data_IF_256927723838
#
_entry.id   IF_256927723838
#
_cell.length_a   1.000
_cell.length_b   1.000
_cell.length_c   1.000
_cell.angle_alpha   90.00
_cell.angle_beta   90.00
_cell.angle_gamma   90.00
#
_symmetry.space_group_name_H-M   'P 1'
#
loop_
_entity.id
_entity.type
_entity.pdbx_description
1 polymer ?
#
# COMPACT_ATOMS: atom_id res chain seq x y z
N UNK A 1 19.57 -36.26 -18.72
CA UNK A 1 19.14 -35.09 -18.28
C UNK A 1 18.55 -35.12 -16.67
N UNK A 2 18.25 -34.56 -16.08
CA UNK A 2 17.61 -34.45 -14.85
C UNK A 2 15.97 -34.14 -14.79
N UNK A 3 15.77 -35.09 -14.43
CA UNK A 3 13.76 -34.74 -14.44
C UNK A 3 13.52 -33.41 -14.22
N UNK A 4 14.21 -32.95 -13.70
CA UNK A 4 13.73 -31.31 -13.26
C UNK A 4 13.80 -30.42 -14.52
N UNK A 5 15.05 -30.64 -15.38
CA UNK A 5 15.11 -30.07 -16.28
C UNK A 5 13.93 -30.11 -17.63
N UNK A 6 13.16 -31.21 -17.57
CA UNK A 6 12.08 -31.81 -18.17
C UNK A 6 11.09 -30.92 -17.95
N UNK A 7 10.71 -31.20 -16.74
CA UNK A 7 9.34 -30.34 -16.14
C UNK A 7 9.20 -29.19 -16.19
N UNK A 8 10.40 -28.35 -16.26
CA UNK A 8 10.63 -26.77 -16.74
C UNK A 8 10.33 -26.65 -18.44
N UNK A 9 10.97 -27.17 -19.35
CA UNK A 9 10.94 -26.88 -20.55
C UNK A 9 9.33 -27.28 -20.99
N UNK A 10 8.84 -28.55 -20.33
CA UNK A 10 7.36 -28.90 -20.28
C UNK A 10 6.50 -27.78 -19.93
N UNK A 11 6.52 -26.99 -19.23
CA UNK A 11 5.76 -25.79 -18.52
C UNK A 11 5.81 -24.75 -19.69
N UNK A 12 6.94 -24.30 -20.06
CA UNK A 12 7.02 -23.84 -21.18
C UNK A 12 6.64 -23.24 -22.11
N UNK A 13 6.77 -25.05 -23.04
CA UNK A 13 5.71 -25.67 -24.31
C UNK A 13 4.73 -25.89 -23.94
N UNK A 14 3.94 -25.74 -22.66
CA UNK A 14 2.32 -25.80 -22.49
C UNK A 14 1.87 -24.24 -22.30
N UNK A 15 2.67 -23.24 -22.15
CA UNK A 15 2.38 -22.00 -22.12
C UNK A 15 2.26 -21.61 -23.99
N UNK A 16 3.51 -22.27 -24.47
CA UNK A 16 3.35 -21.42 -26.04
C UNK A 16 2.23 -22.20 -26.87
N UNK A 17 1.91 -23.04 -26.51
CA UNK A 17 0.17 -24.51 -26.85
C UNK A 17 -0.78 -23.33 -26.28
N UNK A 18 -0.81 -22.84 -25.38
CA UNK A 18 -2.26 -22.19 -24.51
C UNK A 18 -1.98 -20.61 -24.95
N UNK A 19 -1.66 -20.07 -25.86
CA UNK A 19 -1.38 -18.40 -25.26
C UNK A 19 -2.58 -17.51 -24.96
N UNK A 20 -3.74 -18.04 -25.26
CA UNK A 20 -4.73 -16.58 -25.41
C UNK A 20 -5.08 -16.95 -24.06
N UNK A 21 -5.45 -18.29 -23.40
CA UNK A 21 -5.49 -18.42 -22.24
C UNK A 21 -4.53 -18.10 -21.14
N UNK A 22 -3.06 -18.46 -21.14
CA UNK A 22 -1.91 -17.83 -20.84
C UNK A 22 -1.90 -16.47 -20.57
N UNK A 23 -1.77 -15.67 -21.55
CA UNK A 23 -2.35 -14.05 -21.83
C UNK A 23 -3.41 -13.40 -20.83
N UNK A 24 -4.94 -14.13 -21.03
CA UNK A 24 -5.44 -13.83 -20.20
C UNK A 24 -5.39 -14.22 -19.06
N UNK A 25 -4.33 -14.85 -18.21
CA UNK A 25 -4.20 -15.36 -16.68
C UNK A 25 -3.21 -14.22 -16.67
N UNK A 26 -1.83 -13.90 -17.11
CA UNK A 26 -0.77 -12.96 -16.73
C UNK A 26 -1.54 -11.46 -16.60
N UNK A 27 -2.49 -10.59 -17.61
CA UNK A 27 -2.99 -9.81 -17.65
C UNK A 27 -3.60 -9.47 -16.20
N UNK A 28 -4.47 -10.55 -15.81
CA UNK A 28 -5.49 -10.67 -14.52
C UNK A 28 -4.80 -11.03 -13.70
N UNK A 29 -3.28 -11.46 -13.44
CA UNK A 29 -2.15 -11.65 -12.21
C UNK A 29 -1.80 -10.59 -12.50
N UNK A 30 -1.51 -9.47 -13.69
CA UNK A 30 -0.78 -8.46 -13.56
C UNK A 30 -1.77 -7.14 -13.08
N UNK A 31 -2.78 -7.16 -13.60
CA UNK A 31 -3.73 -6.17 -12.51
C UNK A 31 -3.53 -6.61 -11.24
N UNK A 32 -3.95 -7.69 -10.90
CA UNK A 32 -3.67 -7.83 -9.31
C UNK A 32 -2.68 -7.29 -8.51
N UNK A 33 -1.46 -7.64 -9.05
CA UNK A 33 -0.08 -6.97 -8.52
C UNK A 33 -0.57 -5.13 -8.29
N UNK A 34 -0.23 -4.60 -9.85
CA UNK A 34 -0.40 -3.19 -9.98
C UNK A 34 -1.77 -2.63 -9.02
N UNK A 35 -2.56 -3.25 -8.75
CA UNK A 35 -3.59 -2.78 -7.82
C UNK A 35 -3.31 -2.47 -6.61
N UNK A 36 -2.66 -3.78 -5.81
CA UNK A 36 -2.15 -4.20 -4.63
C UNK A 36 -0.55 -2.81 -4.18
N UNK A 37 0.26 -2.95 -5.63
CA UNK A 37 1.31 -2.14 -5.28
C UNK A 37 0.90 -0.65 -6.05
N UNK A 38 0.13 -0.37 -6.28
CA UNK A 38 -0.38 1.04 -6.01
C UNK A 38 -1.28 1.51 -4.90
N UNK A 39 -2.28 0.68 -4.55
CA UNK A 39 -2.84 1.22 -3.14
C UNK A 39 -1.59 1.16 -1.89
N UNK A 40 -0.49 0.27 -1.64
CA UNK A 40 0.21 0.25 -1.00
C UNK A 40 1.10 1.28 -0.78
N UNK A 41 1.51 1.79 -2.08
CA UNK A 41 2.50 2.97 -2.72
C UNK A 41 1.59 4.16 -2.11
N UNK A 42 0.55 4.48 -2.46
CA UNK A 42 -0.39 5.31 -1.80
C UNK A 42 -0.53 5.79 -0.38
N UNK A 43 -0.91 4.39 0.07
CA UNK A 43 -0.38 4.13 1.55
C UNK A 43 0.90 5.05 2.44
N UNK A 44 2.02 4.56 2.00
CA UNK A 44 3.26 4.70 2.18
C UNK A 44 3.39 6.51 2.09
N UNK A 45 2.85 6.69 0.80
CA UNK A 45 3.12 8.38 0.38
C UNK A 45 2.40 9.07 1.22
N UNK A 46 1.35 8.57 1.48
CA UNK A 46 0.17 9.03 2.66
C UNK A 46 0.68 9.21 4.28
N UNK A 47 1.45 8.28 4.50
CA UNK A 47 2.26 8.18 5.95
C UNK A 47 3.12 9.66 5.85
N UNK A 48 4.46 8.90 4.94
CA UNK A 48 5.23 10.41 4.70
C UNK A 48 5.01 11.45 4.63
N UNK A 49 3.64 11.88 4.45
CA UNK A 49 3.44 12.73 3.80
C UNK A 49 2.70 13.48 5.18
N UNK A 50 1.75 12.61 5.88
CA UNK A 50 1.28 12.87 7.42
C UNK A 50 2.52 13.27 8.50
N UNK A 51 3.04 12.70 8.39
CA UNK A 51 4.49 12.43 8.97
C UNK A 51 5.67 13.79 8.84
N UNK A 52 5.42 14.26 7.64
CA UNK A 52 6.05 15.70 7.52
C UNK A 52 5.44 16.75 7.90
N UNK A 53 3.78 16.67 7.64
CA UNK A 53 3.17 18.17 7.99
C UNK A 53 3.34 18.46 9.79
N UNK A 54 3.85 17.52 10.27
CA UNK A 54 3.97 17.30 11.52
C UNK A 54 3.95 15.96 12.17
N UNK A 55 5.40 15.10 13.26
CA UNK A 55 5.30 14.32 14.06
C UNK A 55 3.76 14.11 14.46
N UNK A 56 3.42 12.89 13.66
CA UNK A 56 1.80 12.45 14.21
C UNK A 56 0.83 12.70 15.27
N UNK A 57 1.36 13.12 16.44
CA UNK A 57 0.69 13.63 17.52
C UNK A 57 0.71 14.86 18.07
N UNK A 58 1.73 15.73 17.38
CA UNK A 58 1.62 16.92 17.38
C UNK A 58 0.58 17.99 17.05
N UNK A 59 0.08 18.36 17.99
CA UNK A 59 -1.29 19.95 17.94
C UNK A 59 -0.09 21.30 18.17
N UNK A 60 -0.70 22.16 17.53
CA UNK A 60 -0.34 23.43 18.04
C UNK A 60 -1.80 24.17 18.75
N UNK A 61 -1.93 24.44 19.76
CA UNK A 61 -2.97 25.32 20.24
C UNK A 61 -1.86 26.81 20.79
N UNK A 62 -3.14 27.64 20.38
CA UNK A 62 -2.61 29.13 20.32
C UNK A 62 -3.27 29.62 21.78
N UNK A 63 -2.51 30.19 22.01
CA UNK A 63 -3.26 31.10 23.55
C UNK A 63 -3.74 32.45 23.44
N UNK A 64 -4.63 32.99 24.19
CA UNK A 64 -5.11 33.91 23.71
C UNK A 64 -3.90 35.35 23.93
N UNK A 65 -4.40 36.29 23.01
CA UNK A 65 -3.03 37.49 22.86
C UNK A 65 -3.02 38.32 24.30
N UNK A 66 -1.92 38.69 24.32
CA UNK A 66 -1.47 39.53 25.56
C UNK A 66 -1.38 38.66 27.01
N UNK A 67 -1.33 37.36 26.63
CA UNK A 67 -0.89 36.53 27.75
C UNK A 67 -0.17 36.56 28.39
N UNK A 68 0.33 37.23 29.79
CA UNK A 68 1.45 37.44 30.06
C UNK A 68 2.57 36.14 30.63
N UNK A 69 3.95 35.94 31.00
CA UNK A 69 4.36 35.10 30.85
C UNK A 69 3.97 33.93 32.05
N UNK A 70 3.63 34.63 32.99
CA UNK A 70 2.99 34.41 34.25
C UNK A 70 1.57 32.99 33.71
N UNK A 71 1.02 33.77 33.27
CA UNK A 71 -0.62 33.03 32.72
C UNK A 71 0.25 32.07 31.84
N UNK A 72 0.76 32.10 31.08
CA UNK A 72 1.72 31.07 29.65
C UNK A 72 1.85 30.09 30.64
N UNK A 73 2.71 30.21 31.53
CA UNK A 73 3.23 29.21 32.33
C UNK A 73 1.88 28.30 33.03
N UNK A 74 1.22 29.25 33.76
CA UNK A 74 -0.25 28.41 34.03
C UNK A 74 -0.76 27.61 33.42
N UNK A 75 -1.27 28.15 31.96
CA UNK A 75 -1.58 27.28 30.81
C UNK A 75 -0.74 25.83 30.60
N UNK A 76 0.36 26.25 30.29
CA UNK A 76 0.92 24.93 30.01
C UNK A 76 1.21 23.77 31.11
N UNK A 77 1.10 24.76 32.38
CA UNK A 77 0.99 23.24 33.93
C UNK A 77 -0.72 23.03 33.59
N UNK A 78 -1.37 23.35 33.29
CA UNK A 78 -2.77 22.79 33.36
C UNK A 78 -2.59 22.16 31.83
N UNK A 79 -2.47 21.93 30.87
CA UNK A 79 -2.44 21.31 29.70
C UNK A 79 -1.64 19.91 29.74
N UNK A 80 -0.48 19.63 31.05
CA UNK A 80 0.44 18.79 31.06
C UNK A 80 -0.41 17.72 31.78
N UNK A 81 -1.68 18.31 32.46
CA UNK A 81 -2.31 17.25 33.55
C UNK A 81 -3.44 16.73 33.14
N UNK A 82 -3.58 16.91 31.48
CA UNK A 82 -4.99 16.43 31.25
C UNK A 82 -4.28 15.08 30.47
N UNK A 83 -5.07 13.94 30.37
CA UNK A 83 -4.95 12.87 29.92
C UNK A 83 -4.53 12.58 28.44
N UNK A 84 -3.96 11.49 28.01
CA UNK A 84 -3.33 11.24 26.56
C UNK A 84 -2.46 12.39 26.10
N UNK A 85 -2.24 13.32 26.80
CA UNK A 85 -0.78 14.32 26.73
C UNK A 85 0.60 13.43 27.18
N UNK A 86 1.53 13.86 26.23
CA UNK A 86 3.02 13.43 26.23
C UNK A 86 4.03 14.23 26.39
N UNK A 87 3.84 14.97 25.71
CA UNK A 87 4.65 16.43 26.39
C UNK A 87 3.65 18.16 25.72
N UNK A 88 3.91 18.74 26.32
CA UNK A 88 3.92 19.99 26.21
C UNK A 88 4.81 21.52 26.21
N UNK A 89 5.15 21.56 24.91
CA UNK A 89 6.40 22.19 24.89
C UNK A 89 6.06 23.64 24.04
N UNK A 90 6.50 24.96 25.32
CA UNK A 90 6.00 26.14 24.83
C UNK A 90 6.85 26.74 23.32
N UNK A 91 5.89 27.26 22.88
CA UNK A 91 6.38 27.54 21.34
C UNK A 91 5.98 29.46 20.85
N UNK A 92 7.07 30.12 21.49
CA UNK A 92 7.31 31.48 20.88
C UNK A 92 6.33 32.29 19.57
N UNK A 93 5.88 33.38 19.56
CA UNK A 93 5.56 33.92 18.33
C UNK A 93 6.45 34.64 17.76
N UNK A 94 7.37 34.55 18.38
CA UNK A 94 9.11 35.09 17.67
C UNK A 94 9.66 33.86 17.21
N UNK A 95 9.80 32.70 17.20
CA UNK A 95 9.65 31.76 16.60
C UNK A 95 9.14 31.57 15.65
N UNK A 96 8.11 31.48 15.86
CA UNK A 96 6.82 31.18 14.45
C UNK A 96 6.67 31.76 13.40
N UNK A 97 7.31 33.43 13.83
CA UNK A 97 7.20 34.50 12.40
C UNK A 97 8.35 34.40 11.69
N UNK A 98 9.76 33.64 11.99
CA UNK A 98 10.81 33.13 11.64
C UNK A 98 10.86 32.28 10.62
N UNK A 99 9.56 31.09 10.61
CA UNK A 99 9.74 30.31 9.91
C UNK A 99 8.97 30.73 8.10
N UNK A 100 7.96 31.74 8.48
CA UNK A 100 7.75 32.61 7.15
C UNK A 100 9.00 33.22 6.33
N UNK A 101 10.40 33.87 6.91
CA UNK A 101 11.01 34.86 6.57
C UNK A 101 11.18 34.10 4.77
N UNK A 102 11.46 32.83 4.69
CA UNK A 102 11.33 32.74 3.18
C UNK A 102 10.32 32.82 2.37
N UNK A 103 9.56 32.58 2.62
CA UNK A 103 8.25 32.36 2.26
C UNK A 103 7.25 33.74 1.74
N UNK A 104 7.78 34.91 2.40
CA UNK A 104 7.22 35.89 2.54
C UNK A 104 8.34 37.12 1.72
N UNK A 105 7.83 38.09 1.41
CA UNK A 105 8.59 39.03 0.26
C UNK A 105 9.13 40.02 1.76
N UNK A 106 10.60 40.04 1.58
CA UNK A 106 10.82 40.66 2.89
C UNK A 106 10.51 41.98 3.68
N UNK A 107 9.81 43.12 2.32
CA UNK A 107 9.07 43.82 2.78
C UNK A 107 7.96 43.68 3.90
N UNK A 108 7.80 42.59 3.37
CA UNK A 108 6.43 42.36 4.56
C UNK A 108 6.86 41.72 5.49
N UNK A 109 7.55 41.08 5.47
CA UNK A 109 8.62 39.94 7.01
C UNK A 109 8.70 41.30 7.79
N UNK A 110 9.48 42.23 7.00
CA UNK A 110 10.00 43.28 7.94
C UNK A 110 8.95 43.97 9.10
N UNK A 111 7.81 44.13 8.07
CA UNK A 111 6.71 44.67 8.58
C UNK A 111 6.00 44.12 9.86
N UNK A 112 5.76 42.85 9.99
CA UNK A 112 5.04 41.80 10.42
C UNK A 112 5.98 40.81 11.53
N UNK A 113 7.30 41.54 11.60
CA UNK A 113 8.21 40.98 12.91
C UNK A 113 8.47 42.34 13.88
N UNK A 114 9.20 41.10 14.86
CA UNK A 114 8.89 42.38 16.11
C UNK A 114 7.56 42.87 16.77
N UNK A 115 7.14 44.05 17.12
CA UNK A 115 6.28 44.14 17.83
C UNK A 115 4.69 44.60 17.73
N UNK A 116 5.13 44.10 15.94
CA UNK A 116 4.05 44.23 15.11
C UNK A 116 3.77 42.98 14.75
N UNK A 117 3.85 41.90 15.53
CA UNK A 117 3.67 40.45 15.08
C UNK A 117 2.04 39.51 15.09
N UNK A 118 2.08 39.86 14.60
CA UNK A 118 0.13 39.26 14.41
C UNK A 118 0.01 38.20 15.04
N UNK A 119 1.04 36.98 15.32
CA UNK A 119 1.05 35.64 15.91
C UNK A 119 0.57 35.64 17.48
N UNK A 120 -0.13 34.66 17.85
CA UNK A 120 -0.25 34.57 19.54
C UNK A 120 1.01 33.56 19.40
N UNK A 121 1.30 33.09 20.97
CA UNK A 121 2.36 32.41 21.76
C UNK A 121 1.68 30.85 21.20
N UNK A 122 1.95 30.23 21.52
CA UNK A 122 1.19 28.70 21.30
C UNK A 122 2.34 27.36 22.01
N UNK A 123 1.28 26.43 22.20
CA UNK A 123 2.19 25.80 22.98
C UNK A 123 1.86 24.59 21.55
N UNK A 124 2.62 23.51 21.40
CA UNK A 124 3.30 22.18 20.30
C UNK A 124 3.19 21.39 21.48
N UNK A 125 1.80 20.54 21.33
CA UNK A 125 1.24 19.01 22.45
C UNK A 125 1.30 18.18 21.32
N UNK A 126 2.13 17.50 21.99
CA UNK A 126 1.57 15.53 21.88
C UNK A 126 1.01 14.99 22.30
N UNK A 127 0.48 13.81 21.84
CA UNK A 127 -0.20 12.84 22.28
C UNK A 127 0.06 11.99 22.49
N UNK A 128 -0.48 11.00 23.06
CA UNK A 128 -0.41 9.41 23.08
C UNK A 128 -0.91 8.55 22.24
N UNK A 129 -2.72 8.62 22.47
CA UNK A 129 -3.62 7.97 21.28
C UNK A 129 -4.32 8.98 20.63
N UNK A 130 -3.88 8.55 19.59
CA UNK A 130 -4.87 9.29 18.36
C UNK A 130 -6.26 9.22 17.82
N UNK A 131 -6.54 7.57 18.62
CA UNK A 131 -8.25 7.25 18.93
C UNK A 131 -9.16 8.36 19.65
N UNK A 132 -8.17 8.63 20.54
CA UNK A 132 -9.11 9.76 21.74
C UNK A 132 -8.80 10.92 21.38
N UNK A 133 -8.46 11.87 20.19
CA UNK A 133 -7.97 13.02 19.84
C UNK A 133 -9.15 14.57 19.70
N UNK A 134 -10.51 13.54 19.44
CA UNK A 134 -11.41 14.67 19.88
C UNK A 134 -12.13 14.76 21.06
N UNK A 135 -11.48 14.00 21.90
CA UNK A 135 -12.14 14.67 23.25
C UNK A 135 -11.12 15.34 24.35
N UNK A 136 -9.73 14.49 23.74
CA UNK A 136 -8.61 15.51 23.97
C UNK A 136 -8.50 17.16 23.44
N UNK A 137 -8.95 17.28 22.35
CA UNK A 137 -9.12 19.03 21.88
C UNK A 137 -9.90 19.42 22.51
N UNK A 138 -11.22 18.51 22.86
CA UNK A 138 -12.30 19.50 23.82
C UNK A 138 -12.06 19.78 25.15
N UNK A 139 -10.93 18.57 25.89
CA UNK A 139 -10.55 19.09 27.14
C UNK A 139 -9.36 20.15 26.61
N UNK A 140 -8.62 20.25 25.86
CA UNK A 140 -7.91 21.07 25.90
C UNK A 140 -8.49 22.67 25.73
N UNK A 141 -9.64 22.66 24.99
CA UNK A 141 -10.10 23.69 24.25
C UNK A 141 -11.09 24.61 25.67
N UNK A 142 -11.11 23.84 26.68
CA UNK A 142 -11.84 24.24 28.27
C UNK A 142 -11.27 24.70 28.97
N UNK A 143 -9.51 24.42 28.91
CA UNK A 143 -8.76 25.59 29.57
C UNK A 143 -8.64 26.82 29.65
N UNK A 144 -8.55 27.42 30.71
CA UNK A 144 -8.84 29.01 30.14
C UNK A 144 -7.60 29.56 29.84
N UNK A 145 -7.39 30.19 28.88
CA UNK A 145 -6.21 30.78 28.51
C UNK A 145 -5.94 30.36 27.00
N UNK A 146 -6.84 29.46 26.73
CA UNK A 146 -6.57 28.89 25.56
C UNK A 146 -7.48 29.72 24.80
N UNK A 147 -7.26 29.82 23.26
CA UNK A 147 -8.07 30.56 22.02
C UNK A 147 -8.02 29.63 21.24
N UNK A 148 -7.73 28.62 20.12
CA UNK A 148 -7.94 27.91 19.10
C UNK A 148 -6.87 26.90 19.11
N UNK A 149 -7.03 26.31 18.09
CA UNK A 149 -6.14 24.74 18.08
C UNK A 149 -6.13 24.59 16.51
N UNK A 150 -4.59 24.64 15.94
CA UNK A 150 -4.54 24.30 14.42
C UNK A 150 -4.77 22.77 14.27
N UNK A 151 -6.28 22.53 13.57
CA UNK A 151 -6.48 21.27 13.52
C UNK A 151 -5.58 20.07 12.27
N UNK A 152 -4.21 20.76 12.55
CA UNK A 152 -3.44 19.58 11.20
C UNK A 152 -3.98 18.39 11.19
N UNK A 153 -4.21 17.49 12.70
CA UNK A 153 -4.55 16.39 12.88
C UNK A 153 -5.82 16.00 11.64
N UNK A 154 -6.95 16.60 11.23
CA UNK A 154 -8.46 16.71 10.67
C UNK A 154 -7.86 16.32 9.12
N UNK A 155 -6.70 16.96 8.56
CA UNK A 155 -6.29 16.87 7.35
C UNK A 155 -5.71 15.53 7.45
N UNK A 156 -5.07 14.93 8.20
CA UNK A 156 -3.69 13.80 8.82
C UNK A 156 -5.07 12.80 8.56
N UNK A 157 -5.87 12.93 9.46
CA UNK A 157 -7.45 11.98 9.72
C UNK A 157 -8.04 11.36 8.09
N UNK A 158 -8.38 12.70 7.42
CA UNK A 158 -8.90 12.68 5.99
C UNK A 158 -7.94 12.19 4.90
N UNK A 159 -6.68 12.12 5.11
CA UNK A 159 -5.75 11.47 4.41
C UNK A 159 -5.41 10.49 4.57
N UNK A 160 -5.65 9.50 6.17
CA UNK A 160 -5.41 8.21 6.19
C UNK A 160 -6.74 7.67 5.84
N UNK A 161 -7.89 8.30 6.33
CA UNK A 161 -9.22 7.75 6.18
C UNK A 161 -9.38 7.29 4.35
N UNK A 162 -9.03 8.32 3.79
CA UNK A 162 -9.10 7.83 2.08
C UNK A 162 -8.15 6.77 1.51
N UNK A 163 -6.89 6.84 2.39
CA UNK A 163 -5.84 5.85 1.91
C UNK A 163 -6.71 4.39 2.60
N UNK A 164 -7.07 4.52 3.41
CA UNK A 164 -7.39 3.00 4.33
C UNK A 164 -9.04 3.03 3.27
N UNK A 165 -9.76 3.65 3.04
CA UNK A 165 -10.73 3.38 1.96
C UNK A 165 -10.29 2.92 0.65
N UNK A 166 -9.07 3.31 -0.05
CA UNK A 166 -8.75 2.90 -1.22
C UNK A 166 -8.08 1.48 -0.90
N UNK A 167 -7.32 0.97 0.07
CA UNK A 167 -6.54 0.16 0.84
C UNK A 167 -7.94 -1.28 0.65
N UNK A 168 -8.96 -0.82 1.52
CA UNK A 168 -10.34 -2.13 1.29
C UNK A 168 -10.62 -1.84 -0.05
N UNK A 169 -11.16 -1.12 -0.48
CA UNK A 169 -11.37 -1.46 -2.24
C UNK A 169 -10.39 -2.26 -3.10
N UNK A 170 -9.38 -1.84 -3.05
CA UNK A 170 -8.18 -2.36 -3.45
C UNK A 170 -8.17 -3.42 -2.73
N UNK A 171 -8.30 -4.28 -1.77
CA UNK A 171 -8.29 -5.50 -1.26
C UNK A 171 -9.30 -6.45 -1.93
N UNK A 172 -11.06 -5.83 -1.97
CA UNK A 172 -12.08 -6.32 -2.50
C UNK A 172 -11.41 -6.76 -3.87
N UNK A 173 -11.21 -6.26 -4.72
CA UNK A 173 -11.00 -5.96 -5.75
C UNK A 173 -10.16 -7.15 -6.31
N UNK A 174 -8.87 -7.13 -5.31
CA UNK A 174 -7.89 -7.99 -5.69
C UNK A 174 -8.39 -9.53 -5.16
N UNK A 175 -9.15 -9.70 -4.10
CA UNK A 175 -9.63 -10.77 -3.95
C UNK A 175 -10.56 -11.44 -5.16
N UNK A 176 -11.25 -10.28 -6.00
CA UNK A 176 -12.31 -10.56 -6.61
C UNK A 176 -11.10 -11.41 -7.76
N UNK A 177 -10.48 -10.33 -8.40
CA UNK A 177 -9.69 -11.06 -9.72
C UNK A 177 -8.75 -12.15 -9.41
N UNK A 178 -8.87 -12.48 -8.13
CA UNK A 178 -8.17 -13.53 -7.63
C UNK A 178 -8.38 -15.02 -8.17
N UNK A 179 -10.30 -14.90 -7.52
CA UNK A 179 -10.99 -15.58 -8.22
C UNK A 179 -11.33 -15.89 -9.16
N UNK A 180 -11.02 -14.98 -10.51
CA UNK A 180 -11.48 -14.84 -11.82
C UNK A 180 -10.23 -15.47 -12.19
N UNK A 181 -8.69 -14.86 -11.54
CA UNK A 181 -7.66 -15.64 -11.97
C UNK A 181 -7.75 -17.57 -11.95
N UNK A 182 -8.08 -17.54 -10.84
CA UNK A 182 -8.15 -19.03 -10.50
C UNK A 182 -9.49 -20.16 -11.64
N UNK A 183 -10.29 -19.17 -12.00
CA UNK A 183 -11.24 -19.88 -12.88
C UNK A 183 -10.76 -20.02 -14.38
N UNK A 184 -9.79 -19.46 -14.57
CA UNK A 184 -9.11 -19.16 -15.87
C UNK A 184 -8.55 -20.10 -15.90
N UNK A 185 -6.92 -20.05 -15.08
CA UNK A 185 -6.18 -21.18 -14.88
C UNK A 185 -6.82 -22.76 -14.84
N UNK A 186 -7.62 -22.95 -13.98
CA UNK A 186 -8.75 -24.18 -14.08
C UNK A 186 -8.83 -24.51 -15.48
N UNK A 187 -9.50 -23.82 -15.65
CA UNK A 187 -9.93 -23.77 -17.43
C UNK A 187 -9.14 -23.96 -18.13
N UNK A 188 -8.09 -23.75 -18.55
CA UNK A 188 -6.62 -23.11 -18.95
C UNK A 188 -6.04 -25.14 -18.67
N UNK A 189 -5.78 -25.04 -17.35
CA UNK A 189 -5.22 -26.56 -17.64
C UNK A 189 -6.26 -27.94 -17.45
N UNK A 190 -7.58 -27.52 -17.22
CA UNK A 190 -8.74 -28.51 -18.51
C UNK A 190 -8.14 -28.81 -19.65
N UNK A 191 -8.35 -27.56 -20.48
CA UNK A 191 -7.65 -28.08 -21.87
C UNK A 191 -6.13 -28.57 -21.90
N UNK A 192 -5.58 -28.16 -21.23
CA UNK A 192 -4.38 -28.74 -21.67
C UNK A 192 -3.94 -30.05 -20.89
N UNK A 193 -4.89 -30.35 -20.22
CA UNK A 193 -5.18 -32.21 -19.96
C UNK A 193 -5.24 -33.04 -20.80
N UNK A 194 -6.67 -32.32 -21.22
CA UNK A 194 -7.50 -32.97 -22.43
C UNK A 194 -6.70 -33.25 -23.51
N UNK A 195 -6.33 -32.25 -24.26
CA UNK A 195 -5.19 -32.34 -25.11
C UNK A 195 -3.67 -33.26 -24.87
N UNK A 196 -3.36 -33.51 -23.99
CA UNK A 196 -2.47 -34.36 -23.61
C UNK A 196 -3.05 -35.36 -22.37
N UNK A 197 -3.93 -35.91 -22.95
CA UNK A 197 -5.08 -37.27 -22.36
C UNK A 197 -3.80 -38.64 -22.07
N UNK A 198 -3.67 -38.47 -23.83
CA UNK A 198 -2.93 -39.82 -24.56
C UNK A 198 -1.26 -40.04 -23.52
N UNK A 199 -0.75 -38.84 -23.64
CA UNK A 199 0.76 -38.92 -22.84
C UNK A 199 0.62 -39.01 -21.13
N UNK A 200 -0.25 -38.17 -20.75
CA UNK A 200 -0.43 -38.80 -19.36
C UNK A 200 -1.09 -40.37 -18.93
N UNK A 201 -2.27 -41.03 -19.78
CA UNK A 201 -1.86 -42.21 -20.06
C UNK A 201 -1.20 -43.37 -19.94
N UNK A 202 -0.65 -43.00 -20.71
CA UNK A 202 1.19 -43.73 -20.75
C UNK A 202 1.99 -43.89 -19.42
N UNK A 203 2.15 -42.62 -19.20
CA UNK A 203 3.20 -42.18 -18.12
C UNK A 203 2.37 -42.86 -16.97
N UNK A 204 0.61 -43.37 -16.55
CA UNK A 204 0.11 -43.51 -15.57
C UNK A 204 0.28 -45.57 -15.44
N UNK A 205 0.11 -45.40 -17.00
CA UNK A 205 0.48 -47.17 -17.40
C UNK A 205 1.95 -48.04 -17.06
N UNK A 206 2.68 -46.65 -16.72
CA UNK A 206 4.02 -47.16 -16.48
C UNK A 206 4.45 -46.69 -14.84
N UNK A 207 3.41 -46.42 -14.16
CA UNK A 207 3.55 -46.66 -12.60
C UNK A 207 3.92 -45.13 -12.42
N UNK A 208 3.65 -44.17 -13.09
CA UNK A 208 4.06 -42.41 -13.00
C UNK A 208 2.99 -41.77 -11.87
N UNK A 209 3.18 -40.96 -10.60
CA UNK A 209 2.64 -40.96 -9.84
C UNK A 209 2.16 -39.16 -9.81
N UNK A 210 1.04 -39.52 -9.22
CA UNK A 210 0.08 -38.31 -9.21
C UNK A 210 0.75 -36.80 -8.90
N UNK A 211 2.04 -36.90 -8.29
CA UNK A 211 2.69 -36.06 -8.08
C UNK A 211 3.45 -35.69 -9.55
N UNK A 212 4.09 -36.68 -10.02
CA UNK A 212 4.76 -36.39 -10.80
C UNK A 212 3.94 -35.53 -12.63
N UNK A 213 2.40 -35.92 -12.58
CA UNK A 213 2.02 -35.53 -13.54
C UNK A 213 1.43 -34.18 -12.83
N UNK A 214 1.01 -33.85 -12.01
CA UNK A 214 0.61 -32.99 -11.64
C UNK A 214 1.98 -31.40 -11.78
N UNK A 215 3.17 -31.51 -11.26
CA UNK A 215 4.25 -31.11 -11.47
C UNK A 215 4.66 -30.43 -12.68
N UNK A 216 4.20 -30.51 -13.61
CA UNK A 216 5.00 -29.64 -14.94
C UNK A 216 3.50 -28.61 -15.14
N UNK A 217 2.57 -28.40 -14.46
CA UNK A 217 1.14 -27.69 -14.08
C UNK A 217 1.69 -26.81 -13.20
N UNK A 218 2.07 -26.81 -12.06
CA UNK A 218 2.88 -26.00 -11.19
C UNK A 218 3.68 -25.25 -11.88
N UNK A 219 4.46 -25.85 -12.48
CA UNK A 219 5.51 -25.17 -12.24
C UNK A 219 5.45 -23.96 -13.64
N UNK A 220 4.49 -24.51 -14.49
CA UNK A 220 3.64 -23.52 -15.38
C UNK A 220 2.82 -22.41 -14.46
N UNK A 221 1.97 -22.76 -14.04
CA UNK A 221 1.81 -21.84 -12.82
C UNK A 221 2.90 -20.94 -12.01
N UNK A 222 3.54 -21.05 -11.47
CA UNK A 222 5.03 -20.28 -11.35
C UNK A 222 5.42 -19.49 -12.21
N UNK A 223 5.84 -20.01 -13.91
CA UNK A 223 6.62 -19.05 -14.62
C UNK A 223 5.60 -18.18 -14.98
N UNK A 224 3.96 -18.09 -15.02
CA UNK A 224 3.12 -17.30 -15.51
C UNK A 224 2.97 -16.07 -14.47
N UNK A 225 2.81 -16.31 -13.04
CA UNK A 225 2.88 -15.92 -11.80
C UNK A 225 4.80 -15.04 -11.92
N UNK A 226 5.27 -15.37 -12.37
CA UNK A 226 6.77 -14.46 -12.38
C UNK A 226 6.90 -13.78 -13.83
N UNK A 227 6.38 -14.38 -15.26
CA UNK A 227 6.03 -13.35 -15.93
C UNK A 227 5.06 -12.14 -15.49
N UNK A 228 4.09 -12.18 -14.71
CA UNK A 228 2.95 -11.10 -14.53
C UNK A 228 3.49 -10.36 -13.14
N UNK A 229 4.95 -10.76 -12.52
CA UNK A 229 5.66 -9.82 -11.44
C UNK A 229 6.68 -9.21 -12.07
N UNK A 230 7.46 -9.65 -13.39
CA UNK A 230 8.01 -8.42 -14.02
C UNK A 230 7.68 -7.34 -14.92
N UNK A 231 6.01 -7.78 -15.34
CA UNK A 231 5.35 -7.12 -16.57
C UNK A 231 4.87 -6.03 -15.48
N UNK A 232 4.10 -6.71 -14.16
CA UNK A 232 3.58 -6.00 -13.37
C UNK A 232 4.51 -4.58 -12.86
N UNK A 233 5.62 -5.53 -12.20
CA UNK A 233 6.41 -3.60 -11.81
C UNK A 233 6.68 -3.04 -12.91
N UNK A 234 6.98 -3.42 -14.37
CA UNK A 234 7.35 -2.47 -15.13
C UNK A 234 5.76 -1.39 -15.09
N UNK A 235 4.51 -2.16 -15.69
CA UNK A 235 3.51 -1.36 -15.68
C UNK A 235 3.64 -0.13 -14.38
N UNK A 236 3.85 -1.57 -13.28
CA UNK A 236 3.65 -0.35 -11.96
C UNK A 236 4.73 1.06 -12.05
N UNK A 237 5.75 0.99 -12.55
CA UNK A 237 6.82 1.51 -12.24
C UNK A 237 5.96 3.06 -13.40
N UNK A 238 5.65 2.43 -14.86
CA UNK A 238 5.01 3.67 -15.56
C UNK A 238 3.88 4.54 -14.98
N UNK A 239 2.75 3.68 -14.24
CA UNK A 239 1.41 4.29 -13.88
C UNK A 239 1.77 5.38 -12.44
N UNK A 240 3.11 4.60 -11.70
CA UNK A 240 3.17 5.34 -10.47
C UNK A 240 3.61 6.85 -11.04
N UNK A 241 4.80 6.98 -11.67
CA UNK A 241 5.62 7.97 -12.51
C UNK A 241 4.61 8.76 -13.05
N UNK A 242 3.39 8.32 -14.01
CA UNK A 242 2.84 9.56 -14.45
C UNK A 242 1.97 9.89 -13.79
N UNK A 243 1.17 8.89 -12.55
CA UNK A 243 0.13 10.03 -11.68
C UNK A 243 0.94 10.85 -10.85
N UNK A 244 1.93 10.60 -10.38
CA UNK A 244 2.48 11.09 -9.24
C UNK A 244 3.22 12.83 -10.03
N UNK A 245 3.82 12.42 -11.42
CA UNK A 245 4.12 13.54 -12.29
C UNK A 245 3.06 14.72 -12.50
N UNK A 246 1.91 14.13 -12.74
CA UNK A 246 0.16 14.62 -12.83
C UNK A 246 0.45 15.26 -11.63
N UNK A 247 0.22 14.47 -10.14
CA UNK A 247 -0.22 15.39 -9.24
C UNK A 247 1.03 16.28 -8.39
N UNK A 248 2.25 15.96 -8.65
CA UNK A 248 3.31 17.51 -8.91
C UNK A 248 3.39 18.50 -9.45
N UNK A 249 2.44 18.71 -10.65
CA UNK A 249 1.82 20.05 -11.33
C UNK A 249 0.89 20.23 -10.90
N UNK A 250 0.26 20.20 -9.86
CA UNK A 250 -1.00 20.47 -8.88
C UNK A 250 -0.38 20.96 -7.86
N UNK A 251 0.04 20.16 -7.76
CA UNK A 251 0.47 20.09 -5.44
C UNK A 251 2.01 19.64 -5.26
N UNK A 252 3.03 20.65 -4.89
CA UNK A 252 4.33 20.08 -4.77
C UNK A 252 3.89 19.21 -3.58
N UNK A 253 3.98 17.97 -3.23
CA UNK A 253 4.30 17.47 -2.40
C UNK A 253 5.78 15.89 -2.05
N UNK A 254 6.07 15.67 -1.56
CA UNK A 254 7.65 15.15 -1.58
C UNK A 254 7.16 13.45 -1.56
N UNK A 255 7.01 13.21 -2.75
CA UNK A 255 7.01 11.78 -2.35
C UNK A 255 8.44 10.54 -2.75
N UNK A 256 7.94 9.48 -2.60
CA UNK A 256 9.04 8.68 -2.30
C UNK A 256 9.32 8.26 -3.96
N UNK A 257 10.40 8.23 -4.26
CA UNK A 257 11.07 8.17 -5.95
C UNK A 257 10.97 6.54 -5.70
N UNK A 258 10.41 6.26 -7.08
CA UNK A 258 10.66 5.07 -7.09
C UNK A 258 11.61 4.02 -7.65
N UNK A 259 12.66 4.28 -7.65
CA UNK A 259 13.60 4.35 -7.83
C UNK A 259 14.65 3.09 -6.82
N UNK A 260 13.48 4.52 -5.45
CA UNK A 260 14.32 3.29 -4.53
C UNK A 260 13.98 2.23 -3.75
N UNK A 261 12.23 2.13 -4.45
CA UNK A 261 11.49 1.02 -3.68
C UNK A 261 11.70 -0.23 -5.15
N UNK A 262 12.35 0.18 -6.37
CA UNK A 262 11.88 -1.13 -7.23
C UNK A 262 12.24 -2.32 -6.52
N UNK A 263 13.12 -2.30 -6.46
CA UNK A 263 13.96 -3.84 -6.24
C UNK A 263 12.90 -4.70 -4.87
N UNK A 264 12.78 -4.10 -4.37
CA UNK A 264 11.98 -4.47 -3.29
C UNK A 264 10.11 -4.95 -3.96
N UNK A 265 9.52 -3.85 -4.46
CA UNK A 265 8.39 -3.98 -4.86
C UNK A 265 8.82 -5.33 -6.08
N UNK A 266 9.39 -5.29 -6.85
CA UNK A 266 9.93 -6.54 -7.81
C UNK A 266 10.11 -7.70 -7.17
N UNK A 267 10.84 -7.55 -5.96
CA UNK A 267 10.92 -8.91 -5.55
C UNK A 267 9.73 -9.69 -4.86
N UNK A 268 8.73 -8.52 -3.86
CA UNK A 268 7.55 -8.61 -3.81
C UNK A 268 6.67 -9.34 -4.36
N UNK A 269 6.66 -8.67 -5.37
CA UNK A 269 5.68 -9.34 -6.74
C UNK A 269 5.83 -10.32 -7.04
N UNK A 270 7.71 -10.95 -7.57
CA UNK A 270 8.33 -12.26 -7.36
C UNK A 270 7.58 -13.04 -6.75
N UNK A 271 7.77 -12.86 -5.70
CA UNK A 271 7.29 -14.15 -4.77
C UNK A 271 5.82 -14.25 -4.36
N UNK A 272 4.97 -12.50 -4.40
CA UNK A 272 3.51 -13.17 -4.82
C UNK A 272 3.08 -14.09 -5.94
N UNK A 273 4.03 -13.65 -7.24
CA UNK A 273 3.11 -13.73 -8.30
C UNK A 273 3.44 -15.64 -8.32
N UNK A 274 4.72 -16.04 -8.50
CA UNK A 274 4.96 -17.13 -8.30
C UNK A 274 4.49 -17.73 -7.12
N UNK A 275 3.80 -17.81 -6.22
CA UNK A 275 3.19 -18.41 -4.88
C UNK A 275 1.67 -18.46 -4.89
N UNK A 276 1.00 -17.21 -5.34
CA UNK A 276 -0.29 -17.03 -6.37
C UNK A 276 -0.40 -18.50 -7.38
N UNK A 277 0.48 -18.06 -8.11
CA UNK A 277 0.22 -18.88 -9.38
C UNK A 277 0.12 -20.72 -9.43
N UNK A 278 1.59 -20.56 -8.29
CA UNK A 278 1.61 -22.25 -8.00
C UNK A 278 0.48 -22.53 -6.65
N UNK A 279 -0.54 -22.01 -6.21
CA UNK A 279 -1.18 -22.12 -5.84
C UNK A 279 -2.80 -22.32 -6.13
N UNK A 280 -2.62 -21.19 -6.97
CA UNK A 280 -3.87 -21.66 -8.13
C UNK A 280 -3.65 -22.62 -8.92
N UNK A 281 -2.87 -22.75 -9.14
CA UNK A 281 -2.83 -24.19 -10.08
C UNK A 281 -2.92 -25.56 -9.49
N UNK A 282 -1.99 -25.58 -8.12
CA UNK A 282 -2.27 -26.67 -7.05
C UNK A 282 -4.28 -26.79 -6.99
N UNK A 283 -4.37 -25.89 -6.57
CA UNK A 283 -5.93 -26.05 -6.05
C UNK A 283 -6.75 -26.31 -7.38
N UNK A 284 -6.77 -25.85 -8.34
CA UNK A 284 -7.42 -26.24 -9.98
C UNK A 284 -7.30 -27.87 -10.16
N UNK A 285 -5.82 -28.05 -10.09
CA UNK A 285 -5.83 -29.84 -10.18
C UNK A 285 -6.32 -30.67 -8.82
N UNK A 286 -6.16 -30.40 -8.09
CA UNK A 286 -6.73 -31.21 -6.13
C UNK A 286 -8.36 -31.13 -7.04
N UNK A 287 -9.10 -30.23 -7.49
CA UNK A 287 -10.49 -30.10 -7.70
C UNK A 287 -10.83 -31.27 -8.87
N UNK A 288 -10.31 -31.38 -9.84
CA UNK A 288 -10.25 -31.96 -11.26
C UNK A 288 -9.85 -33.54 -10.90
N UNK A 289 -8.87 -33.93 -10.56
CA UNK A 289 -8.20 -34.96 -10.01
C UNK A 289 -9.52 -35.97 -9.66
N UNK A 290 -10.21 -35.02 -8.28
CA UNK A 290 -11.17 -35.55 -7.77
C UNK A 290 -12.56 -36.29 -8.12
N UNK A 291 -12.58 -35.17 -9.23
CA UNK A 291 -13.78 -35.45 -10.25
C UNK A 291 -13.90 -35.56 -11.31
N UNK A 292 -13.12 -36.23 -11.58
CA UNK A 292 -13.14 -36.59 -13.35
C UNK A 292 -11.78 -37.54 -13.29
N UNK A 293 -10.90 -37.98 -12.20
CA UNK A 293 -10.77 -38.95 -11.97
C UNK A 293 -11.46 -40.45 -11.89
N UNK A 294 -12.76 -40.47 -12.19
CA UNK A 294 -13.89 -41.38 -12.11
C UNK A 294 -14.45 -41.74 -13.20
N UNK A 295 -14.22 -40.30 -14.09
CA UNK A 295 -14.97 -40.49 -15.29
C UNK A 295 -14.56 -40.44 -16.67
N UNK A 296 -13.20 -39.80 -16.50
CA UNK A 296 -11.93 -39.79 -17.73
C UNK A 296 -11.02 -41.00 -17.87
N UNK A 297 -10.78 -41.48 -16.88
CA UNK A 297 -9.77 -42.46 -16.48
C UNK A 297 -10.32 -43.96 -16.72
N UNK A 298 -12.20 -44.19 -16.81
CA UNK A 298 -12.29 -45.07 -16.92
C UNK A 298 -11.55 -46.50 -16.21
N UNK A 299 -11.70 -46.60 -15.03
CA UNK A 299 -11.61 -47.39 -14.29
C UNK A 299 -12.18 -47.42 -13.03
#
# INVERSE_FOLDING_TARGET
>A
MSGFGYLIREGFRSIWSNRIMSIASICVLVSCLVLTGAAELISVNIEKEVDSVGKTNETTVYIKDGASDLEAVYIGKNLEKLDNITSVRFYPKEDAINEFKDSLPEAVFENVNGDNNPLPDAYIIAMDDLSKYDQTIDAILKVDGVDSINNRSELARKLTDISNLVSYISLAIVVALTIISLFIIANTIRTTMYSRRFEISIMKSVGATNAFVRLPFVVEGMVLGFISAIIGTGVLYVVYEGVMSAVNSFVKISTIPFSDVYLQVGGIFIVAGVVIGAFGSFISMRKYLKMEGNEILGW
#
